data_IF_972363405753
#
_entry.id   IF_972363405753
#
_cell.length_a   1.000
_cell.length_b   1.000
_cell.length_c   1.000
_cell.angle_alpha   90.00
_cell.angle_beta   90.00
_cell.angle_gamma   90.00
#
_symmetry.space_group_name_H-M   'P 1'
#
loop_
_entity.id
_entity.type
_entity.pdbx_description
1 polymer ?
#
# COMPACT_ATOMS: atom_id res chain seq x y z
N UNK A 1 -12.84 2.70 6.30
CA UNK A 1 -11.38 3.17 6.09
C UNK A 1 -11.01 2.59 4.47
N UNK A 2 -10.37 3.48 4.08
CA UNK A 2 -10.28 3.31 2.87
C UNK A 2 -9.04 2.39 2.47
N UNK A 3 -8.83 1.22 0.73
CA UNK A 3 -7.34 0.60 1.31
C UNK A 3 -6.52 1.41 1.32
N UNK A 4 -6.54 2.78 0.55
CA UNK A 4 -5.06 4.00 0.67
C UNK A 4 -4.66 4.18 2.28
N UNK A 5 -5.78 4.06 3.10
CA UNK A 5 -5.29 4.26 4.60
C UNK A 5 -4.80 3.06 5.31
N UNK A 6 -5.18 2.09 4.87
CA UNK A 6 -4.45 0.56 5.45
C UNK A 6 -3.25 0.54 4.88
N UNK A 7 -3.09 1.23 3.32
CA UNK A 7 -1.55 0.76 2.97
C UNK A 7 -0.72 2.07 3.11
N UNK A 8 -1.41 3.17 4.06
CA UNK A 8 -0.63 4.20 4.50
C UNK A 8 -0.32 3.87 6.23
N UNK A 9 -1.59 3.39 6.75
CA UNK A 9 -0.80 3.08 8.45
C UNK A 9 0.17 1.62 8.10
N UNK A 10 0.52 0.69 7.26
CA UNK A 10 1.21 -0.20 7.18
C UNK A 10 3.36 0.57 7.23
N UNK A 11 2.56 1.80 6.08
CA UNK A 11 3.87 2.46 6.01
C UNK A 11 4.17 3.14 7.31
N UNK A 12 3.66 3.63 7.69
CA UNK A 12 3.61 4.32 8.71
C UNK A 12 4.12 3.83 10.06
N UNK A 13 3.41 2.63 10.21
CA UNK A 13 3.98 1.84 11.14
C UNK A 13 5.55 1.25 11.26
N UNK A 14 6.10 1.17 10.04
CA UNK A 14 7.68 0.77 9.30
C UNK A 14 8.41 1.95 9.62
N UNK A 15 7.50 2.95 9.22
CA UNK A 15 8.71 4.02 9.40
C UNK A 15 8.30 5.14 9.53
N UNK A 16 7.83 5.43 10.55
CA UNK A 16 7.39 6.39 11.60
C UNK A 16 7.71 7.93 11.01
N UNK A 17 6.40 8.66 10.93
CA UNK A 17 6.57 9.88 10.54
C UNK A 17 7.28 11.18 11.16
N UNK A 18 8.39 11.68 10.24
CA UNK A 18 9.52 12.52 10.96
C UNK A 18 8.73 13.73 11.49
N UNK A 19 9.05 14.08 12.76
CA UNK A 19 8.56 15.51 13.22
C UNK A 19 8.88 16.59 12.08
N UNK A 20 7.47 17.59 12.24
CA UNK A 20 7.32 18.72 11.08
C UNK A 20 7.01 18.65 9.79
N UNK A 21 6.84 16.71 9.68
CA UNK A 21 6.01 16.13 8.85
C UNK A 21 4.07 16.16 9.01
N UNK A 22 3.80 16.11 8.04
CA UNK A 22 2.34 15.61 8.05
C UNK A 22 1.77 15.47 6.32
N UNK A 23 0.82 14.10 7.05
CA UNK A 23 0.18 13.80 5.51
C UNK A 23 -1.24 14.60 5.00
N UNK A 24 -0.99 15.24 3.89
CA UNK A 24 -2.20 15.73 2.90
C UNK A 24 -2.72 14.81 2.18
N UNK A 25 -3.88 14.59 2.45
CA UNK A 25 -4.44 14.08 1.37
C UNK A 25 -4.97 14.46 0.36
N UNK A 26 -4.86 15.79 -0.34
CA UNK A 26 -5.52 16.46 -1.41
C UNK A 26 -3.63 16.70 -2.32
N UNK A 27 -3.03 16.44 -2.16
CA UNK A 27 -1.75 16.99 -2.63
C UNK A 27 -1.32 15.06 -3.31
N UNK A 28 -0.75 15.17 -4.67
CA UNK A 28 -0.86 13.80 -5.62
C UNK A 28 -1.99 13.67 -5.65
N UNK A 29 -1.56 12.33 -6.45
CA UNK A 29 -2.50 11.49 -7.55
C UNK A 29 -3.05 11.15 -6.05
N UNK A 30 -2.54 10.10 -4.72
CA UNK A 30 -2.94 9.02 -4.08
C UNK A 30 -2.94 10.45 -2.54
N UNK A 31 -2.18 11.44 -2.61
CA UNK A 31 -1.58 12.21 -1.18
C UNK A 31 -0.48 11.77 -0.61
N UNK A 32 0.08 12.87 -0.53
CA UNK A 32 1.39 12.99 -0.17
C UNK A 32 1.78 13.71 1.30
N UNK A 33 2.95 13.33 1.70
CA UNK A 33 3.60 13.82 3.05
C UNK A 33 4.47 15.36 2.42
N UNK A 34 3.98 16.49 3.36
CA UNK A 34 4.26 17.63 3.15
C UNK A 34 5.16 18.58 4.73
N UNK A 35 5.75 19.01 4.50
CA UNK A 35 6.60 19.51 5.45
C UNK A 35 5.58 20.71 6.19
N UNK A 36 5.49 20.60 7.49
CA UNK A 36 4.90 21.53 8.02
C UNK A 36 5.64 22.59 8.92
N UNK A 37 6.90 22.35 9.19
CA UNK A 37 7.92 22.97 9.51
C UNK A 37 9.61 22.92 9.13
N UNK A 38 10.19 23.46 8.47
CA UNK A 38 11.22 23.81 7.84
C UNK A 38 12.64 23.64 9.00
N UNK A 39 11.70 23.97 10.34
CA UNK A 39 13.24 24.00 11.29
C UNK A 39 13.15 22.79 11.95
N UNK A 40 12.02 22.16 12.03
CA UNK A 40 12.13 20.70 12.83
C UNK A 40 12.76 18.78 12.24
N UNK A 41 12.76 19.52 10.83
CA UNK A 41 12.75 18.60 10.07
C UNK A 41 14.01 19.18 8.98
N UNK A 42 15.53 18.30 8.93
CA UNK A 42 16.26 18.52 7.46
C UNK A 42 15.12 18.28 6.53
N UNK A 43 15.51 19.25 5.47
CA UNK A 43 14.80 19.42 4.19
C UNK A 43 15.51 17.44 3.38
N UNK A 44 16.69 16.85 3.77
CA UNK A 44 17.03 15.77 3.28
C UNK A 44 16.62 14.50 3.61
N UNK A 45 16.28 14.97 5.26
CA UNK A 45 15.30 13.86 5.94
C UNK A 45 14.19 13.60 5.32
N UNK A 46 13.31 14.54 5.23
CA UNK A 46 11.89 14.36 4.27
C UNK A 46 11.89 13.98 2.83
N UNK A 47 12.63 14.86 2.62
CA UNK A 47 12.83 14.13 0.84
C UNK A 47 13.18 12.60 0.94
N UNK A 48 14.19 12.10 1.69
CA UNK A 48 14.15 10.42 2.04
C UNK A 48 12.48 9.85 2.34
N UNK A 49 11.99 10.54 3.38
CA UNK A 49 10.77 9.85 3.53
C UNK A 49 9.95 9.62 2.54
N UNK A 50 9.32 11.05 1.95
CA UNK A 50 8.66 10.81 0.68
C UNK A 50 9.27 9.88 -0.59
N UNK A 51 10.48 9.85 -1.10
CA UNK A 51 11.58 8.74 -1.83
C UNK A 51 10.81 7.53 -1.41
N UNK A 52 10.64 7.03 0.14
CA UNK A 52 10.19 6.17 0.22
C UNK A 52 8.83 5.70 0.53
N UNK A 53 8.00 6.78 0.35
CA UNK A 53 6.56 6.55 0.47
C UNK A 53 6.24 6.21 -1.11
N UNK A 54 6.53 7.15 -2.34
CA UNK A 54 6.62 6.79 -3.72
C UNK A 54 6.83 5.11 -3.99
N UNK A 55 8.31 5.10 -3.58
CA UNK A 55 8.49 3.69 -3.89
C UNK A 55 7.59 2.73 -3.25
N UNK A 56 7.62 2.55 -1.62
CA UNK A 56 6.12 2.22 -1.01
C UNK A 56 5.39 1.44 -2.14
N UNK A 57 4.42 2.87 -2.68
CA UNK A 57 3.37 2.85 -3.31
C UNK A 57 3.58 1.77 -5.03
N UNK A 58 5.16 2.41 -5.39
CA UNK A 58 5.22 1.70 -6.41
C UNK A 58 5.34 -0.09 -6.27
N UNK A 59 5.89 -0.23 -5.39
CA UNK A 59 6.21 -1.88 -5.23
C UNK A 59 4.81 -2.75 -5.08
N UNK A 60 3.57 -1.56 -4.79
CA UNK A 60 2.85 -2.27 -4.24
C UNK A 60 1.85 -2.28 -5.46
N UNK A 61 1.57 -1.18 -6.56
CA UNK A 61 1.45 -1.50 -8.24
C UNK A 61 2.07 -2.41 -8.89
N UNK A 62 3.48 -2.70 -8.76
CA UNK A 62 4.21 -3.87 -9.30
C UNK A 62 4.02 -5.20 -8.58
N UNK A 63 3.88 -5.34 -7.73
CA UNK A 63 3.41 -7.06 -6.87
C UNK A 63 2.02 -7.31 -7.41
N UNK A 64 2.59 -8.65 -8.11
CA UNK A 64 1.41 -9.75 -8.67
C UNK A 64 1.33 -10.77 -8.20
N UNK A 65 0.60 -11.25 -7.38
CA UNK A 65 0.34 -12.32 -6.64
C UNK A 65 -0.09 -13.41 -7.41
N UNK A 66 -0.32 -14.46 -7.64
CA UNK A 66 -0.80 -15.60 -8.57
C UNK A 66 -1.74 -16.46 -7.07
N UNK A 67 -3.35 -16.83 -7.54
CA UNK A 67 -3.58 -17.32 -6.65
C UNK A 67 -3.52 -18.75 -6.55
N UNK A 68 -3.30 -18.98 -4.97
CA UNK A 68 -2.85 -20.46 -4.75
C UNK A 68 -3.66 -21.72 -5.43
N UNK A 69 -4.95 -21.21 -5.27
CA UNK A 69 -5.85 -22.24 -5.64
C UNK A 69 -6.21 -22.10 -7.87
N UNK A 70 -5.70 -23.25 -8.34
CA UNK A 70 -5.56 -23.29 -9.46
C UNK A 70 -6.96 -23.19 -10.23
N UNK A 71 -6.96 -23.07 -11.28
CA UNK A 71 -8.51 -23.70 -12.16
C UNK A 71 -8.56 -25.01 -12.13
N UNK A 72 -9.81 -25.99 -11.66
CA UNK A 72 -10.27 -27.09 -11.76
C UNK A 72 -11.35 -27.01 -12.32
N UNK A 73 -11.72 -27.21 -13.38
CA UNK A 73 -12.99 -27.53 -13.81
C UNK A 73 -13.69 -29.09 -12.80
N UNK A 74 -14.97 -28.84 -12.24
CA UNK A 74 -15.68 -29.55 -11.71
C UNK A 74 -15.41 -29.59 -10.15
N UNK A 75 -14.17 -29.01 -9.54
CA UNK A 75 -13.76 -28.86 -8.38
C UNK A 75 -14.54 -27.50 -7.68
N UNK A 76 -15.86 -27.87 -7.03
CA UNK A 76 -16.37 -26.80 -6.44
C UNK A 76 -15.99 -26.42 -5.19
N UNK A 77 -15.08 -27.44 -4.25
CA UNK A 77 -14.21 -26.91 -3.26
C UNK A 77 -12.93 -25.87 -3.49
N UNK A 78 -12.70 -26.21 -4.75
CA UNK A 78 -11.26 -25.58 -4.98
C UNK A 78 -11.77 -24.44 -5.63
N UNK A 79 -12.78 -24.18 -6.62
CA UNK A 79 -14.03 -23.05 -6.75
C UNK A 79 -13.74 -21.93 -5.70
N UNK A 80 -14.69 -22.37 -4.70
CA UNK A 80 -14.84 -22.34 -3.35
C UNK A 80 -13.54 -21.24 -2.55
N UNK A 81 -12.61 -22.21 -2.49
CA UNK A 81 -11.24 -21.78 -2.15
C UNK A 81 -10.62 -20.78 -2.64
N UNK A 82 -10.83 -20.89 -3.92
CA UNK A 82 -9.95 -19.57 -4.94
C UNK A 82 -10.58 -18.70 -5.16
N UNK A 83 -12.42 -18.19 -5.01
CA UNK A 83 -12.93 -17.08 -4.51
C UNK A 83 -12.40 -16.74 -3.33
N UNK A 84 -12.50 -17.05 -2.02
CA UNK A 84 -12.30 -16.83 -0.84
C UNK A 84 -10.79 -16.07 -0.63
N UNK A 85 -9.68 -16.83 -1.54
CA UNK A 85 -8.18 -16.70 -1.06
C UNK A 85 -8.02 -15.49 -2.16
N UNK A 86 -9.16 -15.20 -3.38
CA UNK A 86 -8.82 -13.76 -3.98
C UNK A 86 -9.55 -12.47 -2.99
N UNK A 87 -10.58 -12.94 -3.02
CA UNK A 87 -11.27 -11.63 -2.06
C UNK A 87 -9.93 -11.42 -0.96
N UNK A 88 -9.56 -12.16 0.01
CA UNK A 88 -8.63 -11.95 0.95
C UNK A 88 -7.97 -11.52 0.56
N UNK A 89 -6.72 -11.41 -0.72
CA UNK A 89 -5.88 -10.69 -1.42
C UNK A 89 -6.36 -9.51 -1.66
N UNK A 90 -7.06 -9.47 -2.29
CA UNK A 90 -7.50 -8.38 -2.95
C UNK A 90 -8.28 -7.19 -1.69
N UNK A 91 -8.47 -7.69 -0.84
CA UNK A 91 -9.28 -6.12 0.32
C UNK A 91 -7.71 -6.08 0.91
N UNK A 92 -6.47 -6.81 1.08
CA UNK A 92 -4.70 -6.63 1.42
C UNK A 92 -4.65 -5.46 0.44
N UNK A 93 -5.70 -5.28 -0.62
CA UNK A 93 -4.96 -4.10 -1.52
C UNK A 93 -3.94 -4.83 -2.43
N UNK A 94 -3.87 -5.87 -2.95
CA UNK A 94 -2.74 -7.02 -3.69
C UNK A 94 -3.16 -7.37 -4.83
N UNK A 95 -2.52 -7.29 -5.57
CA UNK A 95 -3.35 -7.61 -7.54
C UNK A 95 -2.96 -8.87 -7.62
N UNK A 96 -4.57 -9.40 -7.60
CA UNK A 96 -4.56 -10.61 -7.97
C UNK A 96 -4.50 -11.17 -9.86
N UNK A 97 -3.13 -12.08 -10.12
CA UNK A 97 -3.58 -12.32 -11.17
C UNK A 97 -3.77 -13.96 -11.13
N UNK A 98 -4.22 -14.29 -12.61
CA UNK A 98 -4.03 -15.82 -13.22
C UNK A 98 -3.21 -16.77 -12.68
#
# INVERSE_FOLDING_TARGET
MKNSDKIRAQFEERYPVPSGMRWEPEVGPAGDYILDCSGCCSGERAARYVARWEAWQASRETLRITNPFPVQMGDTDGDWAREVAEKSLRTQGLKVVD
#
